data_IF_551983970261
#
_entry.id   IF_551983970261
#
_cell.length_a   1.000
_cell.length_b   1.000
_cell.length_c   1.000
_cell.angle_alpha   90.00
_cell.angle_beta   90.00
_cell.angle_gamma   90.00
#
_symmetry.space_group_name_H-M   'P 1'
#
loop_
_entity.id
_entity.type
_entity.pdbx_description
1 polymer ?
#
# COMPACT_ATOMS: atom_id res chain seq x y z
N UNK A 1 -2.47 11.53 31.48
CA UNK A 1 -2.17 10.62 30.61
C UNK A 1 -0.61 10.57 30.10
N UNK A 2 -0.20 9.48 30.68
CA UNK A 2 1.13 9.52 30.11
C UNK A 2 1.36 8.75 28.89
N UNK A 3 2.27 9.38 28.11
CA UNK A 3 2.74 8.92 26.56
C UNK A 3 3.19 7.47 26.74
N UNK A 4 2.61 6.32 26.00
CA UNK A 4 3.11 4.74 25.81
C UNK A 4 4.87 5.18 25.56
N UNK A 5 5.38 6.18 24.81
CA UNK A 5 7.05 6.17 25.11
C UNK A 5 7.84 6.67 26.18
N UNK A 6 7.33 7.04 27.63
CA UNK A 6 7.60 7.51 28.55
C UNK A 6 6.95 6.21 29.49
N UNK A 7 5.67 5.42 29.12
CA UNK A 7 5.42 3.77 29.86
C UNK A 7 6.35 3.30 29.38
N UNK A 8 6.90 2.88 28.38
CA UNK A 8 7.61 2.12 28.25
C UNK A 8 9.21 1.93 28.45
N UNK A 9 9.72 3.05 28.64
CA UNK A 9 11.10 3.54 29.30
C UNK A 9 10.55 2.96 30.73
N UNK A 10 9.99 3.43 31.30
CA UNK A 10 9.64 3.00 32.80
C UNK A 10 9.86 1.42 33.27
N UNK A 11 8.79 1.03 32.27
CA UNK A 11 8.93 -0.51 32.41
C UNK A 11 10.03 -1.15 32.58
N UNK A 12 10.84 -1.06 31.12
CA UNK A 12 12.40 -1.13 30.78
C UNK A 12 12.79 -0.82 32.09
N UNK A 13 12.97 0.24 32.82
CA UNK A 13 14.05 0.53 33.93
C UNK A 13 13.75 -0.44 34.93
N UNK A 14 12.46 -0.74 35.37
CA UNK A 14 12.23 -1.73 36.60
C UNK A 14 12.48 -2.88 36.00
N UNK A 15 12.15 -3.08 34.85
CA UNK A 15 12.77 -4.37 34.63
C UNK A 15 13.74 -4.94 34.80
N UNK A 16 14.90 -3.78 34.48
CA UNK A 16 16.63 -3.80 34.57
C UNK A 16 16.47 -3.91 36.70
N UNK A 17 15.57 -3.41 37.32
CA UNK A 17 15.91 -3.35 38.49
C UNK A 17 15.72 -4.74 39.26
N UNK A 18 14.49 -5.28 38.39
CA UNK A 18 13.42 -6.24 39.02
C UNK A 18 15.01 -7.41 39.49
N UNK A 19 16.50 -7.60 39.10
CA UNK A 19 17.48 -8.54 39.28
C UNK A 19 18.25 -8.11 40.45
N UNK A 20 17.46 -8.13 41.60
CA UNK A 20 18.08 -7.90 42.98
C UNK A 20 18.01 -9.05 44.04
N UNK A 21 18.56 -9.30 45.25
CA UNK A 21 18.32 -10.18 46.31
C UNK A 21 17.73 -9.90 47.51
N UNK A 22 17.06 -8.08 47.15
CA UNK A 22 16.00 -8.21 48.58
C UNK A 22 14.50 -8.59 48.03
N UNK A 23 14.12 -9.51 48.61
CA UNK A 23 12.58 -9.76 48.77
C UNK A 23 11.85 -8.55 48.63
N UNK A 24 11.96 -8.21 49.93
CA UNK A 24 10.43 -6.88 49.81
C UNK A 24 10.84 -5.74 48.76
N UNK A 25 12.12 -5.22 47.91
CA UNK A 25 12.49 -4.24 46.91
C UNK A 25 11.58 -5.32 45.42
N UNK A 26 11.77 -6.74 45.65
CA UNK A 26 11.14 -6.68 44.55
C UNK A 26 9.62 -7.26 44.19
N UNK A 27 9.17 -7.10 45.38
CA UNK A 27 7.65 -6.91 45.42
C UNK A 27 7.15 -6.00 44.85
N UNK A 28 7.94 -4.46 45.96
CA UNK A 28 7.51 -3.49 45.58
C UNK A 28 7.77 -2.90 44.22
N UNK A 29 8.89 -3.58 43.11
CA UNK A 29 8.49 -3.03 42.25
C UNK A 29 8.06 -3.95 40.86
N UNK A 30 7.08 -5.30 41.53
CA UNK A 30 6.52 -6.09 40.37
C UNK A 30 4.71 -5.18 40.86
N UNK A 31 4.80 -4.79 41.87
CA UNK A 31 3.56 -3.94 42.32
C UNK A 31 3.55 -2.79 41.20
N UNK A 32 4.86 -2.18 41.06
CA UNK A 32 4.73 -0.47 40.35
C UNK A 32 4.66 -1.19 38.89
N UNK A 33 4.86 -2.33 38.67
CA UNK A 33 5.33 -3.01 37.01
C UNK A 33 4.05 -2.83 36.66
N UNK A 34 3.09 -3.57 37.80
CA UNK A 34 1.66 -3.93 37.64
C UNK A 34 0.47 -2.93 37.19
N UNK A 35 1.02 -1.64 38.08
CA UNK A 35 0.73 -0.04 37.43
C UNK A 35 0.67 0.19 36.55
N UNK A 36 2.03 0.63 36.23
CA UNK A 36 2.47 1.03 34.86
C UNK A 36 2.07 0.18 33.49
N UNK A 37 1.47 -1.41 33.98
CA UNK A 37 0.72 -2.18 32.91
C UNK A 37 -0.59 -1.56 32.88
N UNK A 38 -1.23 -1.66 33.65
CA UNK A 38 -2.67 -1.41 33.48
C UNK A 38 -2.28 0.13 32.78
N UNK A 39 -1.47 1.31 33.56
CA UNK A 39 -1.86 2.84 32.35
C UNK A 39 -1.60 2.54 31.14
N UNK A 40 -0.56 1.49 30.47
CA UNK A 40 0.19 0.77 29.27
C UNK A 40 -1.56 0.44 28.85
N UNK A 41 -2.23 -0.61 29.54
CA UNK A 41 -3.38 -1.33 28.81
C UNK A 41 -4.34 -0.19 28.77
N UNK A 42 -5.14 0.64 29.15
CA UNK A 42 -5.36 1.72 29.58
C UNK A 42 -5.65 2.59 28.04
N UNK A 43 -4.30 3.17 27.96
CA UNK A 43 -4.06 4.04 26.70
C UNK A 43 -4.09 3.28 25.27
N UNK A 44 -3.23 1.91 25.39
CA UNK A 44 -3.81 0.95 24.01
C UNK A 44 -5.40 1.37 23.94
N UNK A 45 -6.21 0.97 24.73
CA UNK A 45 -7.40 0.49 24.63
C UNK A 45 -7.85 1.99 23.99
N UNK A 46 -7.36 2.67 24.69
CA UNK A 46 -7.78 4.93 23.95
C UNK A 46 -7.17 4.86 22.67
N UNK A 47 -6.26 4.29 22.25
CA UNK A 47 -5.77 4.28 20.57
C UNK A 47 -6.01 3.36 19.70
N UNK A 48 -7.14 2.17 20.62
CA UNK A 48 -7.89 1.52 19.89
C UNK A 48 -8.99 2.02 19.06
N UNK A 49 -10.00 2.88 20.43
CA UNK A 49 -10.71 3.55 19.87
C UNK A 49 -10.91 4.73 19.13
N UNK A 50 -9.82 5.00 19.27
CA UNK A 50 -9.32 6.56 18.46
C UNK A 50 -9.31 6.31 16.83
N UNK A 51 -8.59 4.86 16.55
CA UNK A 51 -8.40 4.30 15.91
C UNK A 51 -9.84 3.40 15.05
N UNK A 52 -10.47 3.14 15.74
CA UNK A 52 -11.80 2.63 15.27
C UNK A 52 -12.63 3.51 15.17
N UNK A 53 -12.63 4.90 15.66
CA UNK A 53 -13.37 6.43 15.16
C UNK A 53 -12.43 6.62 13.35
N UNK A 54 -11.38 6.84 13.55
CA UNK A 54 -11.13 7.14 12.28
C UNK A 54 -11.29 6.37 11.47
N UNK A 55 -11.16 5.06 11.39
CA UNK A 55 -11.57 3.84 10.19
C UNK A 55 -13.55 4.45 10.09
N UNK A 56 -14.30 4.48 11.01
CA UNK A 56 -15.57 5.07 10.91
C UNK A 56 -15.49 6.33 10.01
N UNK A 57 -15.08 7.29 10.21
CA UNK A 57 -14.48 8.38 9.34
C UNK A 57 -14.24 8.50 7.95
N UNK A 58 -13.46 7.38 7.60
CA UNK A 58 -12.83 6.68 6.58
C UNK A 58 -13.83 6.29 5.68
N UNK A 59 -14.72 5.34 6.24
CA UNK A 59 -15.72 4.24 4.91
C UNK A 59 -16.82 5.57 4.99
N UNK A 60 -17.19 6.86 5.95
CA UNK A 60 -18.15 7.43 5.55
C UNK A 60 -17.36 8.36 4.60
N UNK A 61 -16.24 8.92 4.58
CA UNK A 61 -16.11 9.79 3.21
C UNK A 61 -15.75 8.73 1.89
N UNK A 62 -15.67 7.39 2.11
CA UNK A 62 -15.43 6.49 0.63
C UNK A 62 -16.87 6.69 0.50
N UNK A 63 -17.77 6.42 0.84
CA UNK A 63 -19.11 6.13 0.91
C UNK A 63 -19.64 8.20 0.20
N UNK A 64 -18.96 8.76 0.22
CA UNK A 64 -19.58 10.50 -0.38
C UNK A 64 -18.93 10.96 -1.47
N UNK A 65 -17.10 10.00 -1.37
CA UNK A 65 -16.57 9.75 -2.92
C UNK A 65 -16.91 8.88 -3.78
N UNK A 66 -17.92 8.13 -3.57
CA UNK A 66 -19.15 7.41 -4.00
C UNK A 66 -20.43 8.12 -5.03
N UNK A 67 -20.59 8.77 -4.04
CA UNK A 67 -21.78 9.51 -4.00
C UNK A 67 -21.48 10.91 -5.48
N UNK A 68 -20.57 11.23 -4.79
CA UNK A 68 -20.07 12.58 -5.56
C UNK A 68 -19.51 11.84 -6.87
N UNK A 69 -18.84 10.81 -7.09
CA UNK A 69 -18.39 10.45 -8.69
C UNK A 69 -19.74 10.14 -9.67
N UNK A 70 -20.49 9.21 -8.24
CA UNK A 70 -21.87 9.40 -9.55
C UNK A 70 -22.18 10.68 -10.08
N UNK A 71 -22.09 11.52 -8.88
CA UNK A 71 -23.11 12.71 -9.44
C UNK A 71 -22.46 13.01 -10.83
N UNK A 72 -20.77 13.41 -10.42
CA UNK A 72 -20.07 13.52 -11.65
C UNK A 72 -20.33 13.04 -12.99
N UNK A 73 -20.55 11.95 -12.86
CA UNK A 73 -20.71 10.67 -14.00
C UNK A 73 -22.27 11.11 -14.42
N UNK A 74 -22.91 11.44 -14.40
CA UNK A 74 -24.40 11.91 -14.30
C UNK A 74 -24.33 13.02 -15.20
N UNK A 75 -23.62 14.19 -14.35
CA UNK A 75 -23.65 15.40 -15.48
C UNK A 75 -22.86 15.50 -16.78
N UNK A 76 -21.34 14.86 -16.61
CA UNK A 76 -20.87 14.74 -18.03
C UNK A 76 -21.73 14.05 -18.56
N UNK A 77 -22.56 12.67 -18.51
CA UNK A 77 -24.03 11.82 -19.51
C UNK A 77 -24.45 13.14 -20.37
N UNK A 78 -24.98 14.07 -19.03
CA UNK A 78 -26.03 15.41 -19.60
C UNK A 78 -25.29 16.40 -20.18
N UNK A 79 -24.23 16.80 -20.06
CA UNK A 79 -23.25 18.08 -21.28
C UNK A 79 -23.45 16.62 -22.47
N UNK A 80 -22.81 15.65 -22.69
CA UNK A 80 -22.69 14.38 -23.50
C UNK A 80 -23.68 14.69 -24.73
N UNK A 81 -24.77 14.31 -23.95
CA UNK A 81 -26.05 14.57 -24.42
C UNK A 81 -26.75 15.59 -25.25
N UNK A 82 -26.06 16.54 -24.72
CA UNK A 82 -26.75 18.44 -24.94
C UNK A 82 -25.56 18.10 -26.17
N UNK A 83 -24.42 18.28 -25.99
CA UNK A 83 -23.62 18.09 -27.45
C UNK A 83 -24.01 17.65 -28.36
N UNK A 84 -24.45 16.26 -28.18
CA UNK A 84 -25.01 15.20 -29.40
C UNK A 84 -25.95 15.43 -29.69
N UNK A 85 -26.88 16.15 -28.93
CA UNK A 85 -28.54 16.71 -29.41
C UNK A 85 -28.00 17.91 -30.15
N UNK A 86 -27.15 18.54 -29.98
CA UNK A 86 -27.04 19.79 -31.00
C UNK A 86 -25.92 19.65 -32.26
N UNK A 87 -25.02 18.22 -32.07
CA UNK A 87 -24.90 17.73 -33.33
C UNK A 87 -26.02 17.05 -34.26
N UNK A 88 -26.77 16.48 -33.60
CA UNK A 88 -27.83 15.42 -34.57
C UNK A 88 -28.62 16.24 -35.08
N UNK A 89 -28.98 17.66 -34.83
CA UNK A 89 -29.76 18.83 -35.01
C UNK A 89 -29.15 19.57 -36.25
N UNK A 90 -27.72 19.64 -35.96
CA UNK A 90 -26.78 20.46 -37.47
C UNK A 90 -26.61 19.70 -38.21
N UNK A 91 -26.58 18.59 -37.90
CA UNK A 91 -26.52 17.29 -38.83
C UNK A 91 -28.19 16.97 -39.97
N UNK A 92 -28.80 17.12 -39.28
CA UNK A 92 -30.19 17.05 -39.99
C UNK A 92 -30.60 18.30 -40.68
N UNK A 93 -30.13 19.38 -40.56
CA UNK A 93 -30.43 20.63 -40.65
C UNK A 93 -29.36 20.89 -41.90
N UNK A 94 -28.43 20.08 -42.00
CA UNK A 94 -27.16 20.47 -43.17
C UNK A 94 -26.19 21.49 -42.55
N UNK A 95 -26.30 22.21 -41.55
CA UNK A 95 -25.50 23.23 -41.20
C UNK A 95 -24.17 22.95 -40.35
N UNK A 96 -22.98 23.32 -41.25
CA UNK A 96 -22.11 22.68 -40.93
C UNK A 96 -21.34 23.74 -40.03
N UNK A 97 -21.49 25.06 -39.70
CA UNK A 97 -21.36 26.27 -38.95
C UNK A 97 -21.79 27.12 -38.27
N UNK A 98 -22.20 27.88 -37.24
CA UNK A 98 -22.95 28.75 -36.73
C UNK A 98 -22.04 29.67 -36.02
N UNK A 99 -21.87 30.92 -36.31
CA UNK A 99 -21.29 31.88 -35.72
C UNK A 99 -21.61 32.67 -35.50
N UNK A 100 -21.25 33.33 -33.99
CA UNK A 100 -22.03 33.50 -32.95
C UNK A 100 -20.77 34.96 -32.43
N UNK A 101 -20.94 35.91 -31.94
CA UNK A 101 -20.58 37.35 -30.96
C UNK A 101 -19.77 36.56 -30.35
N UNK A 102 -19.60 35.69 -29.38
CA UNK A 102 -19.19 35.40 -28.13
C UNK A 102 -18.55 33.42 -28.68
N UNK A 103 -18.74 32.73 -29.80
CA UNK A 103 -18.41 31.39 -29.89
C UNK A 103 -19.04 31.11 -31.06
N UNK A 104 -17.96 30.54 -31.78
CA UNK A 104 -18.00 29.73 -33.35
C UNK A 104 -18.89 27.83 -32.83
N UNK A 105 -19.54 27.74 -33.06
CA UNK A 105 -19.98 26.32 -33.40
C UNK A 105 -19.64 25.50 -34.86
N UNK A 106 -19.13 24.68 -34.63
CA UNK A 106 -18.67 23.77 -36.13
C UNK A 106 -18.53 22.59 -35.58
N UNK A 107 -19.40 21.66 -36.47
CA UNK A 107 -19.53 20.37 -36.98
C UNK A 107 -18.44 19.95 -37.72
N UNK A 108 -17.33 19.47 -36.32
CA UNK A 108 -15.97 18.94 -36.80
C UNK A 108 -16.37 17.45 -37.27
N UNK A 109 -15.74 16.63 -38.57
CA UNK A 109 -15.84 15.35 -38.49
C UNK A 109 -14.79 14.76 -36.96
N UNK A 110 -14.99 13.68 -36.53
CA UNK A 110 -14.86 12.88 -36.05
C UNK A 110 -13.47 12.25 -36.70
N UNK A 111 -12.15 12.36 -36.17
CA UNK A 111 -11.06 11.57 -36.46
C UNK A 111 -11.15 10.37 -36.67
N UNK A 112 -10.78 9.77 -37.90
CA UNK A 112 -10.79 8.13 -38.08
C UNK A 112 -10.18 7.55 -37.30
N UNK A 113 -10.84 6.95 -36.13
CA UNK A 113 -10.57 5.14 -35.64
C UNK A 113 -10.14 4.47 -36.37
N UNK A 114 -8.97 3.95 -35.97
CA UNK A 114 -8.83 2.52 -36.46
C UNK A 114 -9.38 1.30 -35.83
N UNK A 115 -10.17 0.57 -36.13
CA UNK A 115 -10.49 -0.49 -35.55
C UNK A 115 -10.05 -1.77 -36.27
N UNK A 116 -9.04 -2.38 -35.42
CA UNK A 116 -8.75 -3.91 -35.73
C UNK A 116 -10.10 -4.78 -35.91
N UNK A 117 -10.71 -4.99 -36.60
CA UNK A 117 -11.24 -6.49 -36.37
C UNK A 117 -10.51 -7.80 -36.22
N UNK A 118 -9.56 -7.66 -37.11
CA UNK A 118 -8.84 -9.30 -36.40
C UNK A 118 -7.09 -8.64 -36.36
N UNK A 119 -7.19 -8.79 -35.12
CA UNK A 119 -5.83 -8.58 -34.58
C UNK A 119 -4.27 -9.43 -35.04
N UNK A 120 -4.78 -10.80 -35.12
CA UNK A 120 -3.99 -11.81 -35.84
C UNK A 120 -3.78 -12.27 -36.92
N UNK A 121 -4.04 -11.20 -38.41
CA UNK A 121 -4.06 -10.81 -39.56
C UNK A 121 -3.05 -9.66 -39.55
N UNK A 122 -2.91 -9.06 -38.35
CA UNK A 122 -2.26 -7.88 -38.38
C UNK A 122 -0.52 -8.14 -39.24
N UNK A 123 -0.02 -7.67 -40.32
CA UNK A 123 1.15 -7.48 -40.74
C UNK A 123 1.90 -6.79 -39.56
N UNK A 124 3.00 -7.76 -39.62
CA UNK A 124 4.27 -8.00 -38.18
C UNK A 124 5.09 -6.18 -38.52
N UNK A 125 4.38 -5.96 -39.39
CA UNK A 125 5.19 -3.99 -39.30
C UNK A 125 3.75 -3.22 -38.24
N UNK A 126 2.59 -3.50 -38.33
CA UNK A 126 1.78 -3.04 -37.66
C UNK A 126 1.84 -3.20 -35.97
N UNK A 127 2.47 -4.40 -35.34
CA UNK A 127 2.38 -5.25 -34.27
C UNK A 127 3.37 -4.98 -33.27
N UNK A 128 2.96 -4.21 -32.17
CA UNK A 128 4.06 -3.64 -31.28
C UNK A 128 3.75 -4.90 -30.42
N UNK A 129 4.81 -5.28 -30.18
CA UNK A 129 5.11 -6.62 -29.17
C UNK A 129 5.36 -5.97 -27.81
N UNK A 130 4.67 -6.59 -27.21
CA UNK A 130 4.98 -5.47 -25.41
C UNK A 130 5.62 -6.97 -24.78
N UNK A 131 6.81 -7.12 -24.88
CA UNK A 131 7.47 -8.64 -23.85
C UNK A 131 7.40 -7.85 -22.43
N UNK A 132 6.44 -8.47 -21.54
CA UNK A 132 6.94 -7.76 -19.72
C UNK A 132 7.72 -9.14 -19.30
N UNK A 133 8.55 -8.48 -18.73
CA UNK A 133 9.73 -9.79 -17.94
C UNK A 133 9.21 -8.81 -16.37
N UNK A 134 8.62 -9.35 -15.61
CA UNK A 134 8.08 -9.12 -14.40
C UNK A 134 9.04 -9.64 -13.40
N UNK A 135 9.10 -9.28 -12.53
CA UNK A 135 10.26 -10.35 -11.53
C UNK A 135 9.54 -10.54 -10.85
N UNK A 136 9.43 -12.06 -10.29
CA UNK A 136 8.50 -13.29 -9.36
C UNK A 136 9.53 -12.67 -7.96
N UNK A 137 8.41 -11.67 -6.98
CA UNK A 137 9.40 -11.32 -6.03
C UNK A 137 9.09 -12.60 -4.75
N UNK A 138 7.93 -13.56 -4.83
CA UNK A 138 8.27 -14.53 -3.97
C UNK A 138 8.98 -15.54 -4.66
N UNK A 139 9.67 -16.00 -5.74
CA UNK A 139 10.31 -16.75 -5.81
C UNK A 139 11.63 -15.96 -5.65
N UNK A 140 11.97 -14.86 -5.71
CA UNK A 140 13.53 -14.58 -5.29
C UNK A 140 13.41 -14.07 -3.67
N UNK A 141 12.47 -13.91 -2.93
CA UNK A 141 12.36 -13.80 -1.38
C UNK A 141 12.28 -15.29 -1.23
N UNK A 142 12.26 -16.12 -1.20
CA UNK A 142 12.24 -17.74 -1.19
C UNK A 142 13.48 -18.11 -1.52
N UNK A 143 14.09 -17.85 -2.66
CA UNK A 143 15.57 -17.97 -2.83
C UNK A 143 16.23 -17.79 -2.15
N UNK A 144 16.22 -16.02 -1.34
CA UNK A 144 17.49 -15.20 -0.98
C UNK A 144 17.26 -16.06 0.59
N UNK A 145 16.06 -16.16 1.12
CA UNK A 145 15.95 -16.49 2.32
C UNK A 145 16.32 -18.26 2.61
N UNK A 146 16.64 -18.92 1.92
CA UNK A 146 17.21 -20.20 1.62
C UNK A 146 18.87 -20.05 1.35
N UNK A 147 18.97 -19.01 1.24
CA UNK A 147 20.44 -18.82 1.10
C UNK A 147 21.35 -18.18 2.23
N UNK A 148 20.25 -17.32 2.84
CA UNK A 148 20.32 -16.78 4.22
C UNK A 148 20.82 -18.46 5.46
N UNK A 149 19.65 -18.69 5.40
CA UNK A 149 19.25 -19.87 6.19
C UNK A 149 20.42 -21.04 6.22
N UNK A 150 20.84 -21.09 4.45
CA UNK A 150 22.34 -21.98 4.51
C UNK A 150 23.71 -21.62 4.90
N UNK A 151 23.67 -19.43 4.95
CA UNK A 151 24.78 -19.40 5.19
C UNK A 151 25.10 -19.09 7.20
N UNK A 152 23.84 -19.34 7.46
CA UNK A 152 23.55 -18.91 9.14
C UNK A 152 24.14 -20.69 9.28
N UNK A 153 23.61 -21.55 8.79
CA UNK A 153 24.10 -22.69 9.22
C UNK A 153 25.74 -23.18 9.14
N UNK A 154 25.94 -22.73 7.25
CA UNK A 154 27.84 -22.61 7.38
C UNK A 154 28.33 -22.01 8.63
N UNK A 155 27.63 -20.53 8.82
CA UNK A 155 28.60 -19.54 9.73
C UNK A 155 28.67 -20.48 11.32
N UNK A 156 27.65 -21.52 11.81
CA UNK A 156 27.53 -22.62 12.95
C UNK A 156 28.47 -23.41 12.86
N UNK A 157 28.56 -24.05 11.65
CA UNK A 157 29.49 -25.23 11.27
C UNK A 157 30.98 -24.35 11.41
N UNK A 158 31.53 -23.35 11.13
CA UNK A 158 32.37 -22.95 10.98
C UNK A 158 33.06 -22.58 12.36
N UNK A 159 32.01 -22.00 13.48
CA UNK A 159 32.12 -21.81 14.89
C UNK A 159 32.36 -23.33 15.74
N UNK A 160 32.14 -23.99 15.28
CA UNK A 160 32.78 -25.32 15.89
C UNK A 160 33.76 -25.79 15.25
N UNK A 161 34.77 -25.13 14.61
CA UNK A 161 36.25 -25.44 14.15
C UNK A 161 36.26 -26.42 12.64
N UNK A 162 35.36 -26.41 12.19
CA UNK A 162 35.33 -26.90 10.66
C UNK A 162 35.56 -25.59 9.84
N UNK A 163 36.77 -26.09 8.75
CA UNK A 163 36.79 -25.23 7.31
C UNK A 163 36.50 -25.35 6.13
N UNK A 164 34.22 -24.74 6.33
CA UNK A 164 33.55 -24.73 5.37
C UNK A 164 33.44 -23.65 4.94
N UNK A 165 34.69 -22.58 4.41
CA UNK A 165 34.03 -20.69 4.12
C UNK A 165 33.49 -21.03 2.53
N UNK A 166 34.07 -21.83 2.17
CA UNK A 166 33.87 -21.97 0.70
C UNK A 166 32.39 -22.27 0.26
N UNK A 167 31.59 -23.04 1.54
CA UNK A 167 30.02 -23.16 1.21
C UNK A 167 29.14 -21.98 1.41
N UNK A 168 29.63 -21.16 1.38
CA UNK A 168 29.36 -19.48 1.59
C UNK A 168 28.79 -19.04 0.58
N UNK A 169 27.63 -18.58 0.22
CA UNK A 169 26.90 -18.01 -0.97
C UNK A 169 26.96 -16.27 -0.66
N UNK A 170 27.41 -15.93 -1.90
CA UNK A 170 27.61 -14.62 -1.73
C UNK A 170 26.68 -14.11 -1.20
N UNK A 171 26.24 -12.99 -1.37
CA UNK A 171 24.91 -12.11 -1.06
C UNK A 171 24.74 -11.18 -2.77
N UNK A 172 23.67 -11.89 -3.55
CA UNK A 172 23.19 -11.11 -4.64
C UNK A 172 23.61 -9.66 -4.44
N UNK A 173 24.28 -9.03 -5.52
CA UNK A 173 24.04 -7.84 -5.91
C UNK A 173 22.39 -7.30 -6.27
N UNK A 174 21.95 -8.18 -6.91
CA UNK A 174 20.40 -7.60 -7.92
C UNK A 174 19.50 -7.66 -6.92
N UNK A 175 19.42 -8.10 -5.01
CA UNK A 175 18.42 -8.13 -4.74
C UNK A 175 18.71 -8.28 -3.09
N UNK A 176 17.73 -8.19 -2.06
CA UNK A 176 17.85 -7.81 -0.79
C UNK A 176 17.14 -8.18 0.40
N UNK A 177 16.88 -8.63 1.07
CA UNK A 177 15.81 -9.30 1.85
C UNK A 177 15.86 -7.94 3.24
N UNK A 178 15.20 -7.05 3.18
CA UNK A 178 14.67 -5.83 4.31
C UNK A 178 13.33 -6.40 5.20
N UNK A 179 13.07 -6.43 6.49
CA UNK A 179 12.43 -6.67 7.43
C UNK A 179 11.83 -5.55 7.78
N UNK A 180 10.81 -4.59 7.40
CA UNK A 180 9.66 -3.17 7.66
C UNK A 180 9.97 -3.67 9.21
N UNK A 181 9.25 -2.66 9.87
CA UNK A 181 8.80 -2.62 11.47
C UNK A 181 7.95 -3.31 11.41
N UNK A 182 7.34 -3.77 12.79
CA UNK A 182 6.51 -4.55 12.99
C UNK A 182 4.87 -4.36 12.98
N UNK A 183 4.02 -4.63 12.62
CA UNK A 183 2.48 -4.01 12.33
C UNK A 183 1.93 -4.94 13.57
N UNK A 184 0.91 -3.86 14.38
CA UNK A 184 0.12 -4.53 14.74
C UNK A 184 -1.24 -5.21 13.84
N UNK A 185 -1.61 -6.12 14.90
CA UNK A 185 -2.44 -6.83 14.16
C UNK A 185 -4.06 -7.05 15.11
N UNK A 186 -4.74 -5.97 15.01
CA UNK A 186 -6.24 -6.20 15.55
C UNK A 186 -7.05 -7.39 15.15
N UNK A 187 -7.50 -7.96 16.06
CA UNK A 187 -8.39 -8.99 15.69
C UNK A 187 -9.68 -8.98 16.31
#
# INVERSE_FOLDING_TARGET
>A
MSSLYPLTKQMMELAAMADTDDEGLKQAIQDTMDGIEGEFGDKADNIVMLRRNIDGEVLAIESEIERLTELKRIKENAVSKIGDYLRQNMEAANIKSIKRPLFTITLAAAPEKVIVDKPDDLPDDLVRVKVTQDPDKKAIAAKLKADREHNEAVRKRMAAGEDCEHELIPDPAWAHLERGESSIRIK
#
